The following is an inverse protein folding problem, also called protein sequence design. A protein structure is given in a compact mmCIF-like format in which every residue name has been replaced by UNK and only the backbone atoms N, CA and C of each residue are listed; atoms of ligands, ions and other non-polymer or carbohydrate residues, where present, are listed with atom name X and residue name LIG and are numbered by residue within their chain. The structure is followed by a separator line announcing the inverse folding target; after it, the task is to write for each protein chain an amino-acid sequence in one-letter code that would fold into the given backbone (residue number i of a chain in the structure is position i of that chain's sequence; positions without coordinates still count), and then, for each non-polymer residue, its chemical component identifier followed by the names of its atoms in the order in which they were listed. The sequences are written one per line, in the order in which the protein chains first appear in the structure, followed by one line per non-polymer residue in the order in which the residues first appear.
data_IF_167662950050
#
_entry.id   IF_167662950050
#
_cell.length_a   1.000
_cell.length_b   1.000
_cell.length_c   1.000
_cell.angle_alpha   90.00
_cell.angle_beta   90.00
_cell.angle_gamma   90.00
#
_symmetry.space_group_name_H-M   'P 1'
#
loop_
_entity.id
_entity.type
_entity.pdbx_description
1 polymer ?
#
# COMPACT_ATOMS: atom_id res chain seq x y z
N UNK A 1 5.33 -12.30 -8.17
CA UNK A 1 4.67 -11.53 -6.56
C UNK A 1 6.12 -9.73 -6.08
N UNK A 2 6.78 -9.74 -6.70
CA UNK A 2 7.43 -8.49 -6.50
C UNK A 2 6.39 -7.18 -6.65
N UNK A 3 5.55 -7.15 -7.76
CA UNK A 3 4.66 -6.30 -8.27
C UNK A 3 3.45 -6.42 -7.43
N UNK A 4 2.80 -7.47 -7.24
CA UNK A 4 1.59 -7.66 -6.19
C UNK A 4 2.29 -7.22 -4.66
N UNK A 5 3.38 -7.19 -4.12
CA UNK A 5 4.12 -7.29 -3.05
C UNK A 5 3.81 -5.53 -2.65
N UNK A 6 4.21 -4.70 -4.05
CA UNK A 6 4.32 -3.58 -4.09
C UNK A 6 2.79 -3.03 -4.10
N UNK A 7 2.16 -3.58 -4.22
CA UNK A 7 0.81 -2.52 -5.03
C UNK A 7 -0.09 -2.82 -3.71
N UNK A 8 0.59 -4.29 -2.88
CA UNK A 8 -0.50 -4.74 -1.41
C UNK A 8 0.22 -3.57 -0.33
N UNK A 9 1.41 -3.39 -0.43
CA UNK A 9 2.31 -2.46 -0.12
C UNK A 9 1.69 -0.46 -0.04
N UNK A 10 1.60 -0.29 -1.22
CA UNK A 10 0.85 1.15 -1.02
C UNK A 10 -0.61 1.13 -0.85
N UNK A 11 -1.11 0.23 -0.65
CA UNK A 11 -2.68 -0.11 -0.37
C UNK A 11 -2.24 -0.18 1.00
N UNK A 12 -0.97 -0.99 2.22
CA UNK A 12 -1.20 -0.54 3.19
C UNK A 12 -0.79 0.70 3.89
N UNK A 13 -0.33 1.26 3.27
CA UNK A 13 -0.03 2.43 3.70
C UNK A 13 -0.74 3.54 2.99
N UNK A 14 -1.93 3.19 2.42
CA UNK A 14 -2.96 4.20 1.77
C UNK A 14 -2.23 5.24 0.75
N UNK A 15 -1.45 4.67 0.07
CA UNK A 15 -0.86 5.74 -0.85
C UNK A 15 -1.55 5.50 -2.60
N UNK A 16 -2.18 6.46 -2.97
CA UNK A 16 -2.47 6.49 -4.28
C UNK A 16 -1.97 7.59 -4.98
N UNK A 17 -1.39 8.15 -4.68
CA UNK A 17 -0.27 8.83 -5.78
C UNK A 17 0.79 7.86 -6.72
N UNK A 18 0.80 6.69 -7.52
CA UNK A 18 1.68 5.99 -7.83
C UNK A 18 1.00 5.35 -9.12
N UNK A 19 1.69 5.13 -10.19
CA UNK A 19 0.92 4.46 -11.20
C UNK A 19 2.21 3.78 -11.93
N UNK A 20 2.36 2.14 -11.98
CA UNK A 20 3.22 0.93 -12.33
C UNK A 20 3.02 1.05 -13.91
N UNK A 21 1.86 1.15 -14.68
CA UNK A 21 1.53 1.91 -15.86
C UNK A 21 2.59 3.19 -16.88
N UNK A 22 2.31 3.87 -15.78
CA UNK A 22 2.97 5.44 -16.06
C UNK A 22 4.20 5.80 -15.07
N UNK A 23 4.60 4.85 -15.07
CA UNK A 23 5.89 5.07 -14.07
C UNK A 23 6.33 6.02 -12.89
N UNK A 24 4.55 6.70 -12.40
CA UNK A 24 5.06 7.55 -11.50
C UNK A 24 4.91 6.74 -9.86
N UNK A 25 6.00 7.95 -9.39
CA UNK A 25 6.23 7.66 -8.01
C UNK A 25 6.63 5.91 -7.97
N UNK A 26 7.34 5.38 -9.15
CA UNK A 26 7.95 3.76 -9.37
C UNK A 26 8.82 4.18 -10.08
N UNK A 27 10.33 3.61 -9.87
CA UNK A 27 11.24 2.99 -10.78
C UNK A 27 11.23 1.86 -10.69
N UNK A 28 11.48 0.90 -11.73
CA UNK A 28 11.51 -0.63 -12.26
C UNK A 28 12.87 -0.54 -12.53
N UNK A 29 13.71 -1.51 -11.33
CA UNK A 29 15.20 -2.19 -11.26
C UNK A 29 15.27 -3.18 -12.05
N UNK A 30 16.76 -3.59 -12.86
CA UNK A 30 16.51 -4.69 -13.51
C UNK A 30 17.43 -5.29 -13.29
N UNK A 31 18.15 -6.52 -12.29
CA UNK A 31 19.21 -6.92 -12.11
C UNK A 31 19.98 -7.65 -13.24
N UNK A 32 21.19 -8.51 -12.69
CA UNK A 32 21.76 -8.79 -14.30
C UNK A 32 21.20 -10.05 -14.56
N UNK A 33 20.48 -10.58 -13.90
CA UNK A 33 19.98 -11.94 -14.22
C UNK A 33 18.36 -11.21 -14.87
N UNK A 34 17.49 -10.55 -14.68
CA UNK A 34 17.21 -9.99 -15.82
C UNK A 34 15.95 -10.28 -14.80
N UNK A 35 15.73 -9.94 -13.44
CA UNK A 35 14.95 -10.25 -12.61
C UNK A 35 14.36 -8.33 -12.10
N UNK A 36 13.37 -8.26 -12.54
CA UNK A 36 12.35 -6.59 -12.64
C UNK A 36 11.92 -6.44 -11.26
N UNK A 37 12.36 -5.63 -9.96
CA UNK A 37 11.83 -5.45 -8.65
C UNK A 37 11.18 -3.73 -9.30
N UNK A 38 9.89 -3.43 -9.00
CA UNK A 38 9.61 -2.37 -8.75
C UNK A 38 9.88 -1.75 -7.58
N UNK A 39 10.11 -0.24 -7.51
CA UNK A 39 10.81 -0.12 -6.03
C UNK A 39 10.04 1.74 -6.18
N UNK A 40 8.82 1.61 -5.28
CA UNK A 40 8.18 2.97 -5.54
C UNK A 40 9.27 3.62 -4.05
N UNK A 41 8.99 5.13 -4.46
CA UNK A 41 9.50 6.21 -3.81
C UNK A 41 8.08 7.43 -3.78
N UNK A 42 8.30 8.53 -2.95
CA UNK A 42 7.55 9.34 -2.68
C UNK A 42 6.14 9.19 -2.05
N UNK A 43 6.47 9.37 -0.92
CA UNK A 43 5.45 8.59 0.03
C UNK A 43 4.70 9.77 1.15
N UNK A 44 4.93 11.05 0.84
CA UNK A 44 4.07 12.03 1.44
C UNK A 44 2.59 12.30 1.32
N UNK A 45 2.36 11.66 -0.03
CA UNK A 45 0.69 11.70 -0.73
C UNK A 45 0.23 10.18 0.03
N UNK A 46 1.05 9.44 0.88
CA UNK A 46 0.38 8.19 1.82
C UNK A 46 -0.82 8.78 2.38
N UNK A 47 -2.08 8.13 2.79
CA UNK A 47 -2.69 8.09 4.06
C UNK A 47 -1.97 8.17 5.30
N UNK A 48 -0.80 7.11 5.47
CA UNK A 48 -0.07 6.91 6.47
C UNK A 48 0.56 8.46 6.85
N UNK A 49 1.10 8.87 6.28
CA UNK A 49 2.32 10.34 6.11
C UNK A 49 1.13 11.11 6.33
N UNK A 50 0.42 11.25 5.56
CA UNK A 50 -0.80 12.19 4.98
C UNK A 50 -0.15 13.66 5.74
N UNK A 51 0.82 14.22 4.55
CA UNK A 51 1.20 15.85 4.32
C UNK A 51 0.18 16.77 4.49
N UNK A 52 0.77 17.80 5.35
CA UNK A 52 -0.18 18.88 4.91
C UNK A 52 -1.03 19.26 3.64
N UNK A 53 -0.12 19.72 2.50
CA UNK A 53 -0.22 19.89 1.58
C UNK A 53 -1.03 18.65 0.35
N UNK A 54 -1.06 17.19 1.04
CA UNK A 54 -1.37 16.33 1.01
C UNK A 54 -2.94 15.88 0.07
N UNK A 55 -3.37 16.22 -1.17
CA UNK A 55 -5.21 15.98 -1.03
C UNK A 55 -5.05 14.53 -1.87
N UNK A 56 -6.30 13.97 -1.70
CA UNK A 56 -6.71 13.09 -2.66
C UNK A 56 -6.72 13.23 -4.20
N UNK A 57 -5.94 12.59 -5.53
CA UNK A 57 -6.15 12.81 -6.47
C UNK A 57 -7.15 13.16 -7.82
N UNK A 58 -7.57 13.61 -7.78
CA UNK A 58 -8.41 14.21 -8.78
C UNK A 58 -9.51 13.21 -9.99
N UNK A 59 -8.93 12.39 -10.19
CA UNK A 59 -8.86 11.39 -10.70
C UNK A 59 -9.72 9.83 -10.28
N UNK A 60 -9.46 10.18 -8.64
CA UNK A 60 -10.06 8.82 -8.01
C UNK A 60 -11.06 9.05 -6.99
N UNK A 61 -11.66 8.43 -6.99
CA UNK A 61 -13.54 8.39 -5.95
C UNK A 61 -12.50 8.50 -4.58
N UNK A 62 -12.20 9.32 -4.18
CA UNK A 62 -11.80 9.61 -2.90
C UNK A 62 -11.11 11.14 -2.40
N UNK A 63 -12.33 11.59 -1.05
CA UNK A 63 -12.89 12.74 -0.51
C UNK A 63 -11.46 12.82 0.55
N UNK A 64 -10.85 12.26 0.75
CA UNK A 64 -9.50 12.88 1.82
C UNK A 64 -8.24 11.71 1.73
N UNK A 65 -7.42 12.47 1.71
CA UNK A 65 -5.74 11.47 1.55
C UNK A 65 -5.99 10.39 2.33
N UNK A 66 -6.36 10.37 3.35
CA UNK A 66 -6.69 9.20 4.67
C UNK A 66 -7.37 7.58 3.83
N UNK A 67 -7.84 8.34 3.18
CA UNK A 67 -8.91 6.68 2.40
C UNK A 67 -8.24 6.03 1.34
N UNK A 68 -7.83 4.26 1.81
CA UNK A 68 -7.47 3.59 1.23
C UNK A 68 -8.52 3.20 -0.35
N UNK A 69 -7.61 3.26 -1.33
CA UNK A 69 -7.86 2.38 -2.63
C UNK A 69 -7.06 1.45 -3.49
N UNK A 70 -7.49 0.37 -3.34
CA UNK A 70 -6.34 -0.80 -4.30
C UNK A 70 -6.32 -0.29 -5.73
N UNK A 71 -5.01 -0.16 -6.01
CA UNK A 71 -4.71 0.43 -7.33
C UNK A 71 -3.77 -0.37 -7.79
N UNK A 72 -3.82 -1.89 -7.72
CA UNK A 72 -2.64 -2.81 -7.84
C UNK A 72 -3.86 -3.52 -9.27
N UNK A 73 -3.30 -4.21 -10.11
CA UNK A 73 -3.50 -4.97 -10.70
C UNK A 73 -4.27 -6.68 -10.71
N UNK A 74 -4.88 -6.91 -11.25
CA UNK A 74 -5.44 -8.15 -11.13
C UNK A 74 -3.82 -9.25 -11.88
N UNK A 75 -4.11 -9.82 -10.89
CA UNK A 75 -2.41 -11.20 -11.44
C UNK A 75 -3.21 -12.26 -11.82
N UNK A 76 -3.08 -13.27 -12.85
CA UNK A 76 -3.20 -14.53 -12.93
C UNK A 76 -2.41 -15.06 -12.37
N UNK A 77 -2.98 -16.64 -11.65
CA UNK A 77 -2.16 -17.10 -10.37
C UNK A 77 -2.10 -16.78 -9.50
N UNK A 78 -2.09 -15.56 -8.97
CA UNK A 78 -1.47 -14.83 -7.41
C UNK A 78 -2.37 -16.05 -6.31
N UNK A 79 -1.48 -16.24 -5.58
CA UNK A 79 -1.61 -16.66 -4.17
C UNK A 79 -2.06 -15.34 -3.13
N UNK A 80 -3.13 -15.24 -3.26
CA UNK A 80 -3.35 -14.09 -2.34
C UNK A 80 -3.00 -14.16 -0.83
N UNK A 81 -3.44 -15.92 -0.78
CA UNK A 81 -3.54 -15.79 0.88
C UNK A 81 -1.99 -15.80 1.00
N UNK A 82 -1.43 -16.30 0.65
CA UNK A 82 0.21 -16.39 0.88
C UNK A 82 0.62 -15.10 0.79
N UNK A 83 0.63 -13.94 -0.15
CA UNK A 83 0.73 -12.63 -0.31
C UNK A 83 0.06 -12.28 0.90
N UNK A 84 -1.31 -12.28 1.68
CA UNK A 84 -1.69 -11.19 3.18
C UNK A 84 -0.98 -12.42 3.74
N UNK A 85 -0.34 -13.29 4.25
CA UNK A 85 -0.14 -14.34 5.20
C UNK A 85 1.58 -13.42 5.24
N UNK A 86 2.42 -13.15 4.20
CA UNK A 86 3.65 -11.97 3.96
C UNK A 86 3.14 -10.79 5.05
N UNK A 87 2.14 -10.31 5.01
CA UNK A 87 2.10 -8.93 5.29
C UNK A 87 1.59 -9.25 7.00
N UNK A 88 1.02 -9.99 7.16
CA UNK A 88 0.54 -10.38 8.18
C UNK A 88 1.94 -10.86 9.66
N UNK A 89 2.59 -11.34 8.71
CA UNK A 89 3.75 -12.13 9.41
C UNK A 89 4.98 -10.67 10.21
N UNK A 90 4.62 -9.80 9.34
CA UNK A 90 5.39 -8.85 9.12
C UNK A 90 4.83 -7.34 10.75
N UNK A 91 4.02 -7.94 10.77
CA UNK A 91 2.85 -7.07 11.82
C UNK A 91 3.36 -6.53 13.15
N UNK A 92 4.05 -7.10 13.84
CA UNK A 92 4.57 -6.75 15.00
C UNK A 92 5.78 -6.01 14.61
N UNK A 93 6.82 -6.62 13.34
CA UNK A 93 7.46 -5.76 13.20
C UNK A 93 7.04 -4.30 12.57
N UNK A 94 6.09 -3.91 12.04
CA UNK A 94 6.20 -2.70 11.14
C UNK A 94 5.26 -2.00 12.62
N UNK A 95 4.44 -2.55 13.72
CA UNK A 95 4.10 -1.73 14.99
C UNK A 95 5.58 -1.27 15.70
N UNK A 96 6.62 -1.91 15.69
CA UNK A 96 7.36 -1.85 16.45
C UNK A 96 8.24 -0.56 15.76
N UNK A 97 8.36 -0.51 14.22
CA UNK A 97 9.05 0.31 14.21
C UNK A 97 8.21 1.53 13.91
N UNK A 98 7.18 1.73 13.94
CA UNK A 98 6.26 2.75 14.19
C UNK A 98 6.81 3.44 15.71
N UNK A 99 6.81 2.53 16.48
CA UNK A 99 6.98 2.86 18.02
C UNK A 99 8.23 3.42 17.99
N UNK A 100 9.49 2.83 17.50
CA UNK A 100 11.10 3.35 17.80
C UNK A 100 11.36 4.16 16.87
N UNK A 101 10.40 5.30 15.91
CA UNK A 101 10.88 6.25 14.71
C UNK A 101 11.57 7.60 16.17
N UNK A 102 12.50 8.16 15.86
CA UNK A 102 13.23 8.66 16.73
C UNK A 102 12.98 10.44 16.11
N UNK A 103 12.28 10.90 17.14
CA UNK A 103 11.55 12.87 16.85
C UNK A 103 10.47 12.16 16.15
N UNK A 104 9.33 11.47 16.07
CA UNK A 104 7.91 11.02 15.83
C UNK A 104 7.66 11.70 16.71
N UNK A 105 6.68 12.51 17.37
CA UNK A 105 5.53 13.19 17.73
C UNK A 105 4.80 12.18 18.40
N UNK A 106 4.63 11.74 19.58
CA UNK A 106 3.33 11.08 20.59
C UNK A 106 1.96 11.18 19.26
N UNK A 107 1.57 12.16 18.94
CA UNK A 107 0.39 12.61 18.51
C UNK A 107 0.68 12.02 16.94
N UNK A 108 1.62 12.13 16.24
CA UNK A 108 1.62 11.11 15.01
C UNK A 108 1.90 10.43 14.95
N UNK A 109 2.69 9.31 15.93
CA UNK A 109 2.71 7.91 16.32
C UNK A 109 1.15 7.35 16.34
N UNK A 110 0.43 7.99 17.24
CA UNK A 110 -0.65 7.50 17.81
C UNK A 110 -1.48 7.50 16.53
N UNK A 111 -1.51 8.11 15.55
CA UNK A 111 -2.12 8.30 14.37
C UNK A 111 -1.75 7.30 13.35
N UNK A 112 -0.30 7.00 13.54
CA UNK A 112 0.23 6.05 12.72
C UNK A 112 -0.10 4.90 13.02
N UNK A 113 -0.36 4.26 14.37
CA UNK A 113 -0.83 2.93 14.86
C UNK A 113 -1.79 2.53 14.43
N UNK A 114 -2.48 3.27 14.51
CA UNK A 114 -4.25 3.77 14.48
C UNK A 114 -4.26 3.23 12.71
N UNK A 115 -3.82 4.36 12.03
CA UNK A 115 -4.10 3.98 10.73
C UNK A 115 -3.52 2.49 10.23
N UNK A 116 -2.62 2.24 10.71
CA UNK A 116 -2.23 0.47 10.36
C UNK A 116 -2.94 -0.58 11.09
N UNK A 117 -3.19 0.05 12.12
CA UNK A 117 -4.14 -0.75 13.03
C UNK A 117 -5.89 -1.43 11.93
N UNK A 118 -6.26 0.00 11.80
CA UNK A 118 -7.08 -0.11 10.57
C UNK A 118 -6.63 -1.17 8.88
N UNK A 119 -5.39 -1.06 8.42
CA UNK A 119 -5.21 -1.92 7.56
C UNK A 119 -5.16 -3.76 8.15
N UNK A 120 -4.52 -3.59 9.05
CA UNK A 120 -5.02 -5.35 9.60
C UNK A 120 -6.23 -5.66 9.38
N UNK A 121 -7.22 -4.70 10.08
CA UNK A 121 -8.64 -5.31 10.65
C UNK A 121 -9.30 -5.69 9.00
N UNK A 122 -8.59 -4.77 7.65
CA UNK A 122 -8.93 -5.24 6.65
C UNK A 122 -8.55 -6.65 6.04
N UNK A 123 -7.01 -6.68 6.34
CA UNK A 123 -6.67 -7.83 6.07
C UNK A 123 -6.70 -9.35 6.83
N UNK A 124 -7.14 -9.17 7.88
CA UNK A 124 -7.44 -9.83 8.59
C UNK A 124 -9.05 -10.51 8.59
N UNK A 125 -10.04 -9.55 7.59
CA UNK A 125 -11.18 -10.01 7.37
C UNK A 125 -11.02 -10.45 5.86
N UNK A 126 -11.79 -11.53 5.69
CA UNK A 126 -12.09 -12.31 4.44
C UNK A 126 -13.28 -11.49 3.47
N UNK A 127 -14.11 -11.36 4.14
CA UNK A 127 -15.18 -10.31 3.33
C UNK A 127 -14.40 -8.76 3.00
N UNK A 128 -13.71 -8.24 3.99
CA UNK A 128 -12.87 -7.18 3.12
C UNK A 128 -12.00 -7.23 2.36
N UNK A 129 -10.93 -7.91 2.67
CA UNK A 129 -10.17 -7.69 1.85
C UNK A 129 -10.15 -8.50 0.53
N UNK A 130 -11.35 -8.96 0.92
CA UNK A 130 -11.81 -9.75 -0.87
C UNK A 130 -12.69 -8.62 -1.68
N UNK A 131 -13.55 -7.64 -0.84
CA UNK A 131 -14.34 -6.42 -1.45
C UNK A 131 -13.14 -5.56 -1.61
N UNK A 132 -11.92 -4.47 -0.80
CA UNK A 132 -11.59 -3.84 -0.97
C UNK A 132 -10.17 -4.22 -2.16
N UNK A 133 -9.20 -5.22 -2.19
CA UNK A 133 -8.12 -5.47 -2.67
C UNK A 133 -8.87 -6.66 -3.60
N UNK A 134 -9.02 -7.84 -3.44
CA UNK A 134 -9.20 -8.90 -4.51
C UNK A 134 -10.02 -8.12 -5.51
N UNK A 135 -11.31 -8.09 -5.17
CA UNK A 135 -12.48 -8.25 -6.02
C UNK A 135 -12.09 -6.39 -6.80
N UNK A 136 -11.34 -5.59 -5.81
CA UNK A 136 -10.65 -3.86 -6.37
C UNK A 136 -9.68 -4.44 -7.34
N UNK A 137 -8.89 -5.03 -7.54
CA UNK A 137 -7.64 -5.14 -8.55
C UNK A 137 -8.61 -4.87 -10.02
N UNK A 138 -7.25 -3.94 -10.74
CA UNK A 138 -7.81 -2.98 -12.23
C UNK A 138 -7.35 -4.51 -13.11
N UNK A 139 -8.14 -4.92 -13.95
CA UNK A 139 -7.76 -5.39 -14.93
C UNK A 139 -6.93 -4.92 -16.03
N UNK A 140 -5.73 -5.10 -16.50
CA UNK A 140 -5.46 -4.71 -17.53
C UNK A 140 -6.64 -3.79 -19.12
N UNK A 141 -6.82 -2.84 -19.20
CA UNK A 141 -7.48 -2.33 -20.54
C UNK A 141 -7.03 -3.02 -21.93
N UNK A 142 -8.09 -3.57 -22.20
CA UNK A 142 -7.62 -4.26 -23.41
C UNK A 142 -6.35 -3.74 -24.91
#
# INVERSE_FOLDING_TARGET
MEMATMELFQYMIGNTDFSALAQHNIVLLRDPDGKVTPMPFDFDFSGLVDAEYAGPPPALPLNNNRQRLYRGFCHQGLDWDALFRKFRDKRMQVFELIESVPGLSERSRRIALKYMKDFYKILDSPKKRQKKIVGACRMPAP
#
